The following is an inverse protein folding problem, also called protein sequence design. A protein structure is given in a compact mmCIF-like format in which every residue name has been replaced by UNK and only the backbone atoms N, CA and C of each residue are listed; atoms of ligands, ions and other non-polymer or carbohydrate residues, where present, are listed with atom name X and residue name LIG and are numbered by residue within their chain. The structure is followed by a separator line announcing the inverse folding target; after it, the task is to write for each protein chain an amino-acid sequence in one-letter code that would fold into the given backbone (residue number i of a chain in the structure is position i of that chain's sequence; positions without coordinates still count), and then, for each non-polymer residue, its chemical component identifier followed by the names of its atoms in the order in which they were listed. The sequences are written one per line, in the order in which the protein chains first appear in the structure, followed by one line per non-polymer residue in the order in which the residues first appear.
data_IF_036716725594
#
_entry.id   IF_036716725594
#
_cell.length_a   1.000
_cell.length_b   1.000
_cell.length_c   1.000
_cell.angle_alpha   90.00
_cell.angle_beta   90.00
_cell.angle_gamma   90.00
#
_symmetry.space_group_name_H-M   'P 1'
#
loop_
_entity.id
_entity.type
_entity.pdbx_description
1 polymer ?
#
# COMPACT_ATOMS: atom_id res chain seq x y z
N UNK A 1 -19.87 -9.64 -40.72
CA UNK A 1 -19.51 -8.17 -40.36
C UNK A 1 -19.14 -8.51 -38.72
N UNK A 2 -17.73 -8.20 -38.32
CA UNK A 2 -17.43 -8.60 -36.99
C UNK A 2 -16.67 -7.61 -36.16
N UNK A 3 -17.74 -6.46 -35.41
CA UNK A 3 -17.23 -5.54 -34.78
C UNK A 3 -16.06 -5.87 -33.45
N UNK A 4 -15.24 -4.92 -33.84
CA UNK A 4 -13.84 -6.10 -32.59
C UNK A 4 -14.22 -4.26 -31.74
N UNK A 5 -14.51 -4.68 -30.37
CA UNK A 5 -13.73 -3.61 -29.44
C UNK A 5 -12.43 -3.51 -28.89
N UNK A 6 -11.87 -2.23 -29.31
CA UNK A 6 -10.45 -2.48 -28.50
C UNK A 6 -10.69 -1.33 -27.57
N UNK A 7 -10.57 -1.93 -26.43
CA UNK A 7 -10.38 -0.58 -25.53
C UNK A 7 -9.07 -0.08 -25.29
N UNK A 8 -8.77 1.03 -25.66
CA UNK A 8 -7.63 1.41 -25.46
C UNK A 8 -7.04 1.74 -24.45
N UNK A 9 -5.97 1.13 -23.88
CA UNK A 9 -5.44 1.54 -22.25
C UNK A 9 -5.48 2.48 -22.10
N UNK A 10 -5.98 3.12 -21.04
CA UNK A 10 -5.80 4.33 -20.66
C UNK A 10 -4.38 4.65 -20.23
N UNK A 11 -3.53 5.43 -20.97
CA UNK A 11 -2.03 5.68 -20.79
C UNK A 11 -2.09 6.30 -19.62
N UNK A 12 -1.67 5.56 -17.98
CA UNK A 12 -1.35 6.14 -17.03
C UNK A 12 -0.09 6.66 -17.04
N UNK A 13 0.02 8.09 -17.90
CA UNK A 13 0.91 8.71 -17.82
C UNK A 13 1.03 9.59 -16.71
N UNK A 14 0.77 9.26 -15.61
CA UNK A 14 2.13 10.43 -14.56
C UNK A 14 1.53 10.34 -13.11
N UNK A 15 2.14 9.35 -12.48
CA UNK A 15 1.72 9.13 -10.98
C UNK A 15 3.05 8.40 -10.46
N UNK A 16 4.18 8.50 -11.27
CA UNK A 16 5.25 7.30 -10.46
C UNK A 16 6.09 8.54 -10.29
N UNK A 17 6.36 9.84 -9.86
CA UNK A 17 6.85 10.72 -8.87
C UNK A 17 6.54 11.34 -7.88
N UNK A 18 5.16 11.06 -7.35
CA UNK A 18 4.45 11.72 -6.11
C UNK A 18 3.96 10.59 -5.28
N UNK A 19 4.16 9.19 -5.05
CA UNK A 19 4.06 8.36 -4.36
C UNK A 19 5.47 7.62 -3.69
N UNK A 20 6.58 8.04 -4.84
CA UNK A 20 7.83 7.53 -4.07
C UNK A 20 8.32 7.87 -2.84
N UNK A 21 7.71 9.11 -2.51
CA UNK A 21 8.02 9.83 -0.72
C UNK A 21 6.84 9.54 0.08
N UNK A 22 5.95 8.16 -0.16
CA UNK A 22 4.85 7.85 0.50
C UNK A 22 5.55 6.63 1.05
N UNK A 23 5.71 6.24 2.16
CA UNK A 23 6.66 4.88 2.62
C UNK A 23 5.60 3.71 2.69
N UNK A 24 6.22 2.74 2.23
CA UNK A 24 4.76 1.62 2.26
C UNK A 24 4.70 1.27 3.69
N UNK A 25 4.08 0.87 4.28
CA UNK A 25 3.75 0.13 5.63
C UNK A 25 4.48 -1.21 5.88
N UNK A 26 5.61 -1.26 6.27
CA UNK A 26 6.28 -2.49 6.81
C UNK A 26 5.16 -3.20 8.32
N UNK A 27 4.82 -4.71 8.20
CA UNK A 27 3.92 -5.27 8.86
C UNK A 27 4.76 -6.28 9.42
N UNK A 28 5.09 -6.53 10.55
CA UNK A 28 5.71 -7.69 11.14
C UNK A 28 4.71 -8.33 12.03
N UNK A 29 4.58 -9.48 11.66
CA UNK A 29 3.65 -10.76 12.55
C UNK A 29 4.57 -11.38 13.48
N UNK A 30 3.83 -11.74 14.66
CA UNK A 30 4.76 -12.65 15.43
C UNK A 30 3.51 -13.24 16.53
N UNK A 31 3.59 -14.67 15.78
CA UNK A 31 2.55 -15.08 16.51
C UNK A 31 3.28 -16.59 17.18
N UNK A 32 4.81 -16.30 17.56
CA UNK A 32 5.45 -17.38 18.41
C UNK A 32 5.58 -16.82 20.09
N UNK A 33 5.55 -15.46 19.94
CA UNK A 33 6.34 -14.70 21.56
C UNK A 33 5.00 -15.23 22.59
N UNK A 34 3.83 -15.62 22.07
CA UNK A 34 2.74 -15.59 22.85
C UNK A 34 1.72 -16.41 22.64
N UNK A 35 1.25 -17.68 23.20
CA UNK A 35 0.36 -18.49 22.38
C UNK A 35 -0.92 -17.96 22.31
N UNK A 36 -1.55 -16.97 23.38
CA UNK A 36 -2.28 -16.35 23.54
C UNK A 36 -2.53 -15.15 22.46
N UNK A 37 -1.42 -14.57 22.12
CA UNK A 37 -1.81 -13.27 21.64
C UNK A 37 -1.08 -13.19 20.13
N UNK A 38 -1.58 -12.47 19.10
CA UNK A 38 -1.01 -12.20 17.92
C UNK A 38 -0.23 -10.81 17.70
N UNK A 39 1.01 -10.58 18.24
CA UNK A 39 1.64 -9.46 18.24
C UNK A 39 2.26 -8.96 17.15
N UNK A 40 1.35 -7.20 16.37
CA UNK A 40 1.36 -6.81 15.31
C UNK A 40 1.86 -5.68 15.60
N UNK A 41 3.58 -5.38 14.74
CA UNK A 41 3.93 -4.15 14.86
C UNK A 41 4.10 -3.43 13.24
N UNK A 42 3.57 -2.24 13.12
CA UNK A 42 3.69 -1.28 11.92
C UNK A 42 4.49 -0.11 12.17
N UNK A 43 5.68 -0.20 11.15
CA UNK A 43 6.34 1.26 10.54
C UNK A 43 5.64 1.84 9.64
N UNK A 44 6.04 3.14 9.35
CA UNK A 44 6.19 3.72 7.80
C UNK A 44 7.10 4.66 7.72
N UNK A 45 8.32 3.91 7.71
CA UNK A 45 9.68 4.71 7.91
C UNK A 45 9.87 6.25 8.58
N UNK A 46 10.17 7.03 7.85
CA UNK A 46 10.87 8.48 8.36
C UNK A 46 9.68 9.28 8.10
N UNK A 47 8.52 9.01 8.08
CA UNK A 47 7.61 10.15 7.74
C UNK A 47 6.04 9.60 9.14
N UNK A 48 6.06 10.18 9.98
CA UNK A 48 4.77 10.12 11.11
C UNK A 48 3.45 10.25 10.21
N UNK A 49 2.57 9.60 10.12
CA UNK A 49 1.74 9.55 9.13
C UNK A 49 0.98 10.86 9.44
N UNK A 50 -0.39 11.27 8.98
CA UNK A 50 -1.03 12.26 9.34
C UNK A 50 -1.83 11.34 10.12
N UNK A 51 -2.30 11.88 11.05
CA UNK A 51 -3.19 11.65 12.29
C UNK A 51 -4.21 11.33 11.50
N UNK A 52 -4.32 10.34 11.23
CA UNK A 52 -6.21 10.09 10.60
C UNK A 52 -7.01 9.80 11.78
N UNK A 53 -7.92 10.66 12.13
CA UNK A 53 -8.67 10.85 12.88
C UNK A 53 -9.69 10.02 12.82
N UNK A 54 -10.32 9.14 13.40
CA UNK A 54 -10.83 7.49 13.02
C UNK A 54 -11.72 7.87 12.32
#
# INVERSE_FOLDING_TARGET
SSIKASVDGVDSLGISSLDSDIPTPIVLIDQDSDPSATIVQVSFGDRLGALIDT
#
